data_IF_612691783291
#
_entry.id   IF_612691783291
#
_cell.length_a   1.000
_cell.length_b   1.000
_cell.length_c   1.000
_cell.angle_alpha   90.00
_cell.angle_beta   90.00
_cell.angle_gamma   90.00
#
_symmetry.space_group_name_H-M   'P 1'
#
loop_
_entity.id
_entity.type
_entity.pdbx_description
1 polymer ?
#
# COMPACT_ATOMS: atom_id res chain seq x y z
N UNK A 1 -6.32 52.99 -34.43
CA UNK A 1 -6.99 52.24 -34.39
C UNK A 1 -7.00 51.14 -32.95
N UNK A 2 -7.84 51.64 -32.48
CA UNK A 2 -7.43 50.88 -31.06
C UNK A 2 -8.69 49.04 -31.30
N UNK A 3 -7.77 47.96 -31.13
CA UNK A 3 -8.99 46.98 -31.12
C UNK A 3 -9.38 46.46 -29.69
N UNK A 4 -10.52 46.99 -29.56
CA UNK A 4 -11.13 46.43 -28.14
C UNK A 4 -11.74 44.91 -27.86
N UNK A 5 -10.63 44.27 -27.31
CA UNK A 5 -10.85 43.11 -27.01
C UNK A 5 -11.78 42.99 -25.56
N UNK A 6 -13.21 43.05 -25.84
CA UNK A 6 -13.82 42.21 -25.34
C UNK A 6 -13.83 41.10 -24.12
N UNK A 7 -13.89 40.98 -23.26
CA UNK A 7 -13.67 39.72 -22.59
C UNK A 7 -14.41 38.82 -23.03
N UNK A 8 -15.50 38.55 -23.52
CA UNK A 8 -16.11 37.07 -24.30
C UNK A 8 -15.29 36.73 -25.66
N UNK A 9 -14.52 37.51 -26.27
CA UNK A 9 -13.70 36.95 -27.02
C UNK A 9 -12.76 36.18 -26.41
N UNK A 10 -12.14 36.31 -24.99
CA UNK A 10 -10.98 35.95 -24.41
C UNK A 10 -11.74 34.23 -23.83
N UNK A 11 -13.37 34.37 -23.38
CA UNK A 11 -13.98 33.13 -22.70
C UNK A 11 -14.07 32.46 -24.03
N UNK A 12 -14.01 33.02 -24.98
CA UNK A 12 -14.95 31.97 -26.57
C UNK A 12 -13.00 31.26 -26.78
N UNK A 13 -11.94 31.78 -27.04
CA UNK A 13 -10.28 31.30 -26.96
C UNK A 13 -10.44 30.19 -25.90
N UNK A 14 -11.27 30.61 -24.47
CA UNK A 14 -10.73 29.66 -23.48
C UNK A 14 -11.53 28.50 -23.88
N UNK A 15 -12.60 28.50 -24.14
CA UNK A 15 -13.60 27.46 -24.43
C UNK A 15 -13.41 26.42 -25.56
N UNK A 16 -12.58 26.86 -26.74
CA UNK A 16 -12.08 26.61 -28.24
C UNK A 16 -11.39 25.47 -27.66
N UNK A 17 -10.48 25.68 -26.73
CA UNK A 17 -8.96 24.83 -26.15
C UNK A 17 -9.48 23.50 -25.36
N UNK A 18 -10.24 23.60 -24.60
CA UNK A 18 -10.96 22.62 -23.95
C UNK A 18 -11.61 21.45 -25.14
N UNK A 19 -11.96 21.79 -26.55
CA UNK A 19 -12.72 20.56 -26.99
C UNK A 19 -11.37 19.75 -27.46
N UNK A 20 -10.08 20.30 -27.03
CA UNK A 20 -9.11 19.30 -28.26
C UNK A 20 -8.42 18.68 -27.01
N UNK A 21 -8.97 18.48 -26.23
CA UNK A 21 -7.91 17.63 -25.08
C UNK A 21 -8.88 16.35 -23.98
N UNK A 22 -10.28 15.93 -25.49
CA UNK A 22 -11.25 14.82 -24.49
C UNK A 22 -11.29 14.12 -26.09
N UNK A 23 -9.73 13.72 -26.17
CA UNK A 23 -10.08 12.24 -27.21
C UNK A 23 -9.59 11.25 -26.04
N UNK A 24 -10.36 10.10 -25.89
CA UNK A 24 -10.02 8.60 -25.44
C UNK A 24 -9.25 9.02 -24.06
N UNK A 25 -9.85 9.31 -22.78
CA UNK A 25 -9.65 8.54 -21.85
C UNK A 25 -11.12 7.54 -21.39
N UNK A 26 -11.03 6.42 -22.15
CA UNK A 26 -12.42 5.19 -21.84
C UNK A 26 -12.17 5.79 -20.31
N UNK A 27 -13.16 6.03 -19.26
CA UNK A 27 -13.29 5.63 -18.03
C UNK A 27 -13.95 4.28 -18.06
N UNK A 28 -13.50 3.25 -18.96
CA UNK A 28 -13.78 2.00 -18.47
C UNK A 28 -12.89 1.30 -17.69
N UNK A 29 -13.07 1.47 -15.97
CA UNK A 29 -12.49 1.38 -15.17
C UNK A 29 -11.55 0.08 -14.86
N UNK A 30 -10.65 0.34 -15.48
CA UNK A 30 -9.38 -0.39 -15.53
C UNK A 30 -9.33 -1.96 -14.05
N UNK A 31 -9.82 -2.76 -14.35
CA UNK A 31 -9.94 -3.68 -13.09
C UNK A 31 -8.48 -4.20 -13.13
N UNK A 32 -7.19 -3.62 -13.35
CA UNK A 32 -6.29 -4.18 -13.17
C UNK A 32 -6.06 -5.09 -12.02
N UNK A 33 -6.33 -6.09 -11.96
CA UNK A 33 -6.12 -6.99 -10.88
C UNK A 33 -4.27 -7.39 -11.03
N UNK A 34 -4.00 -6.94 -10.25
CA UNK A 34 -2.50 -6.95 -10.03
C UNK A 34 -2.09 -8.35 -10.45
N UNK A 35 -1.03 -8.01 -11.88
CA UNK A 35 -0.55 -9.93 -11.97
C UNK A 35 0.26 -10.29 -11.28
N UNK A 36 0.51 -9.30 -10.43
CA UNK A 36 1.73 -9.62 -9.04
C UNK A 36 0.98 -10.87 -7.98
N UNK A 37 1.64 -12.05 -8.43
CA UNK A 37 1.13 -13.00 -7.39
C UNK A 37 1.22 -12.81 -6.20
N UNK A 38 0.24 -13.60 -5.65
CA UNK A 38 -0.36 -13.42 -3.98
C UNK A 38 1.02 -13.77 -2.76
N UNK A 39 1.10 -12.92 -1.93
CA UNK A 39 2.34 -13.57 -0.99
C UNK A 39 1.78 -14.92 -0.49
N UNK A 40 2.16 -16.05 -0.39
CA UNK A 40 2.22 -16.90 0.12
C UNK A 40 3.18 -17.06 1.35
N UNK A 41 2.75 -18.02 2.39
CA UNK A 41 3.50 -18.06 3.52
C UNK A 41 3.85 -20.01 3.33
N UNK A 42 4.92 -19.69 3.57
CA UNK A 42 6.09 -21.06 3.32
C UNK A 42 5.63 -21.85 4.60
N UNK A 43 5.85 -23.34 4.45
CA UNK A 43 5.60 -24.31 5.50
C UNK A 43 6.74 -24.16 6.64
N UNK A 44 6.62 -23.56 8.04
CA UNK A 44 7.99 -23.24 8.55
C UNK A 44 7.16 -23.87 10.30
N UNK A 45 7.85 -24.44 10.88
CA UNK A 45 8.09 -25.04 12.37
C UNK A 45 6.57 -24.41 13.44
N UNK A 46 5.70 -24.03 13.12
CA UNK A 46 4.43 -23.73 14.01
C UNK A 46 4.72 -23.67 15.47
N UNK A 47 5.29 -24.94 16.25
CA UNK A 47 5.18 -25.48 17.65
C UNK A 47 6.31 -25.51 17.95
N UNK A 48 7.01 -24.47 18.81
CA UNK A 48 8.15 -24.65 19.13
C UNK A 48 8.60 -24.24 20.61
N UNK A 49 9.30 -24.96 21.27
CA UNK A 49 9.25 -24.61 22.71
C UNK A 49 11.02 -24.14 23.53
N UNK A 50 11.02 -23.51 23.92
CA UNK A 50 11.90 -23.04 24.61
C UNK A 50 12.02 -22.91 26.10
N UNK A 51 12.87 -23.08 26.59
CA UNK A 51 12.87 -22.52 28.10
C UNK A 51 12.85 -20.98 28.31
N UNK A 52 13.09 -20.68 29.78
CA UNK A 52 12.54 -19.63 30.23
C UNK A 52 13.84 -18.90 30.43
N UNK A 53 14.25 -17.92 30.26
CA UNK A 53 15.54 -16.87 29.71
C UNK A 53 16.30 -17.50 28.42
N UNK A 54 15.69 -18.39 27.39
CA UNK A 54 16.39 -18.48 26.60
C UNK A 54 15.95 -17.74 25.13
N UNK A 55 16.39 -17.22 24.48
CA UNK A 55 16.40 -16.88 23.03
C UNK A 55 15.53 -17.66 22.17
N UNK A 56 13.86 -17.02 22.36
CA UNK A 56 12.91 -18.13 21.66
C UNK A 56 12.99 -17.56 19.89
N UNK A 57 13.43 -18.16 18.83
CA UNK A 57 13.39 -18.13 17.62
C UNK A 57 12.56 -18.24 16.55
N UNK A 58 11.24 -17.75 16.17
CA UNK A 58 10.19 -17.78 15.43
C UNK A 58 10.54 -17.53 14.16
N UNK A 59 10.37 -18.52 12.79
CA UNK A 59 10.84 -18.74 11.64
C UNK A 59 9.39 -18.72 10.78
N UNK A 60 9.76 -17.55 10.10
CA UNK A 60 8.50 -17.20 8.98
C UNK A 60 9.18 -17.32 7.62
N UNK A 61 8.46 -18.05 6.27
CA UNK A 61 9.00 -17.04 5.19
C UNK A 61 7.81 -17.04 4.21
N UNK A 62 8.12 -15.91 3.55
CA UNK A 62 6.87 -15.30 2.75
C UNK A 62 7.36 -15.68 1.34
N UNK A 63 6.56 -16.30 0.27
CA UNK A 63 6.93 -16.17 -1.35
C UNK A 63 6.14 -14.92 -2.08
N UNK A 64 6.42 -14.12 -2.91
CA UNK A 64 6.01 -13.09 -2.97
C UNK A 64 5.46 -12.27 -2.47
N UNK A 65 6.67 -11.55 -1.16
CA UNK A 65 6.26 -10.67 0.02
C UNK A 65 5.54 -8.99 -1.03
N UNK A 66 5.97 -9.21 -2.05
CA UNK A 66 6.51 -7.85 -3.31
C UNK A 66 6.20 -6.13 -2.55
N UNK A 67 5.42 -5.57 -2.05
CA UNK A 67 5.86 -4.36 -1.65
C UNK A 67 4.91 -4.18 0.03
N UNK A 68 4.42 -5.73 0.54
CA UNK A 68 3.59 -5.95 1.79
C UNK A 68 4.38 -5.88 2.77
N UNK A 69 4.20 -6.29 4.30
CA UNK A 69 4.66 -6.39 5.30
C UNK A 69 4.50 -7.10 5.81
N UNK A 70 5.45 -7.96 6.65
CA UNK A 70 4.97 -9.15 7.73
C UNK A 70 5.19 -8.51 8.96
N UNK A 71 3.96 -8.93 9.70
CA UNK A 71 4.05 -8.63 11.37
C UNK A 71 3.91 -9.35 12.00
N UNK A 72 4.63 -10.14 13.32
CA UNK A 72 4.49 -10.73 14.11
C UNK A 72 3.36 -10.04 15.22
N UNK A 73 2.62 -10.98 15.68
CA UNK A 73 1.65 -10.51 16.80
C UNK A 73 1.06 -11.96 17.75
N UNK A 74 1.11 -11.21 19.23
CA UNK A 74 0.56 -12.78 19.89
C UNK A 74 -0.91 -13.07 19.35
N UNK A 75 -1.45 -14.29 19.04
CA UNK A 75 -2.52 -14.57 19.18
C UNK A 75 -4.02 -13.95 19.73
N UNK A 76 -3.38 -13.93 21.05
CA UNK A 76 -4.51 -13.19 22.10
C UNK A 76 -4.20 -11.89 22.58
N UNK A 77 -3.16 -11.39 22.07
CA UNK A 77 -3.21 -9.56 22.10
C UNK A 77 -2.69 -9.31 20.76
N UNK A 78 -3.81 -8.19 20.36
CA UNK A 78 -3.72 -7.59 18.81
C UNK A 78 -2.62 -6.61 19.15
N UNK A 79 -1.67 -6.25 19.76
CA UNK A 79 -0.48 -6.14 20.21
C UNK A 79 0.53 -6.66 18.94
N UNK A 80 1.28 -5.96 17.77
CA UNK A 80 2.62 -6.22 17.44
C UNK A 80 3.36 -6.29 18.03
N UNK A 81 4.54 -7.72 17.88
CA UNK A 81 5.69 -7.96 18.64
C UNK A 81 6.61 -7.38 17.76
N UNK A 82 6.50 -7.37 16.35
CA UNK A 82 7.37 -7.01 15.34
C UNK A 82 6.80 -6.40 13.73
N UNK A 83 7.13 -5.47 13.12
CA UNK A 83 6.64 -5.14 11.59
C UNK A 83 8.00 -4.82 11.17
N UNK A 84 7.98 -5.79 9.92
CA UNK A 84 9.65 -6.07 9.29
C UNK A 84 10.81 -6.66 10.06
N UNK A 85 11.49 -5.11 10.18
CA UNK A 85 13.04 -5.37 10.72
C UNK A 85 12.61 -4.94 12.28
N UNK A 86 11.54 -3.93 12.22
CA UNK A 86 11.24 -3.21 13.80
C UNK A 86 10.79 -4.15 15.03
N UNK A 87 11.60 -4.46 15.82
CA UNK A 87 10.93 -5.08 17.22
C UNK A 87 9.99 -4.42 18.19
N UNK A 88 8.52 -4.77 18.47
CA UNK A 88 7.75 -3.81 19.25
C UNK A 88 8.15 -4.27 20.26
N UNK A 89 8.59 -3.95 21.72
CA UNK A 89 8.62 -4.32 23.15
C UNK A 89 6.74 -3.53 23.72
N UNK A 90 6.37 -4.11 23.80
CA UNK A 90 5.07 -4.29 25.08
C UNK A 90 6.00 -3.34 26.24
N UNK A 91 6.02 -2.36 26.68
CA UNK A 91 5.70 -1.92 28.11
C UNK A 91 4.78 -1.72 29.02
N UNK A 92 4.56 -2.29 29.65
CA UNK A 92 3.64 -2.29 30.94
C UNK A 92 3.96 -1.63 32.05
N UNK A 93 4.63 -0.38 31.73
CA UNK A 93 5.14 0.39 33.04
C UNK A 93 4.34 1.69 33.26
N UNK A 94 3.06 1.70 32.65
CA UNK A 94 2.60 3.10 32.84
C UNK A 94 0.94 2.46 33.17
#
# INVERSE_FOLDING_TARGET
MTYNIEWWEIVALLLMNAALVISEFPASGFNVKPDTPAPEFLPSSLNVTFRRGELAVLRCSVYNLGTKTVVWRRQENSFPLTSGTMTVVADDRI
#
